data_IF_316377573555
#
_entry.id   IF_316377573555
#
_cell.length_a   1.000
_cell.length_b   1.000
_cell.length_c   1.000
_cell.angle_alpha   90.00
_cell.angle_beta   90.00
_cell.angle_gamma   90.00
#
_symmetry.space_group_name_H-M   'P 1'
#
loop_
_entity.id
_entity.type
_entity.pdbx_description
1 polymer ?
#
# COMPACT_ATOMS: atom_id res chain seq x y z
N UNK A 1 29.16 0.43 15.84
CA UNK A 1 27.78 0.61 14.94
C UNK A 1 26.80 -0.09 15.39
N UNK A 2 25.36 0.42 15.66
CA UNK A 2 24.35 -1.04 16.14
C UNK A 2 24.12 -1.38 14.16
N UNK A 3 24.23 -2.58 13.98
CA UNK A 3 23.55 -3.26 12.69
C UNK A 3 22.09 -2.71 12.73
N UNK A 4 22.06 -2.74 11.42
CA UNK A 4 20.52 -2.44 10.87
C UNK A 4 19.71 -4.09 10.80
N UNK A 5 18.15 -3.94 11.54
CA UNK A 5 17.98 -5.11 10.92
C UNK A 5 17.57 -5.23 9.61
N UNK A 6 17.09 -6.53 9.25
CA UNK A 6 16.64 -6.98 7.78
C UNK A 6 15.52 -6.13 7.40
N UNK A 7 14.09 -5.28 8.46
CA UNK A 7 13.33 -4.69 8.24
C UNK A 7 13.88 -3.59 8.12
N UNK A 8 14.76 -2.74 8.46
CA UNK A 8 15.26 -1.26 8.28
C UNK A 8 16.08 -1.15 6.95
N UNK A 9 16.78 -2.34 6.51
CA UNK A 9 17.15 -2.67 5.09
C UNK A 9 16.10 -2.67 4.04
N UNK A 10 15.24 -3.08 4.49
CA UNK A 10 14.07 -3.40 3.34
C UNK A 10 13.48 -1.97 3.61
N UNK A 11 13.11 -1.22 4.59
CA UNK A 11 12.84 0.05 4.85
C UNK A 11 13.08 1.35 3.80
N UNK A 12 14.92 0.86 3.99
CA UNK A 12 15.62 2.16 3.47
C UNK A 12 15.71 2.22 1.83
N UNK A 13 16.07 1.06 1.41
CA UNK A 13 16.07 0.54 0.10
C UNK A 13 14.58 1.27 -0.67
N UNK A 14 13.58 0.50 0.24
CA UNK A 14 11.96 0.75 -0.86
C UNK A 14 11.77 1.98 -1.07
N UNK A 15 12.03 2.88 0.32
CA UNK A 15 11.98 4.43 0.82
C UNK A 15 12.77 4.76 -0.39
N UNK A 16 13.67 5.12 -0.69
CA UNK A 16 14.68 5.70 -1.86
C UNK A 16 14.20 5.35 -3.07
N UNK A 17 13.98 4.46 -3.72
CA UNK A 17 13.04 4.17 -5.07
C UNK A 17 12.14 4.62 -4.70
N UNK A 18 11.11 4.66 -4.05
CA UNK A 18 9.54 5.11 -4.13
C UNK A 18 9.53 6.64 -4.14
N UNK A 19 10.78 7.01 -3.49
CA UNK A 19 11.02 8.89 -3.54
C UNK A 19 11.19 9.42 -4.94
N UNK A 20 12.00 8.43 -5.63
CA UNK A 20 12.49 8.83 -7.07
C UNK A 20 11.68 8.41 -8.28
N UNK A 21 10.75 7.64 -7.99
CA UNK A 21 10.11 6.28 -9.07
C UNK A 21 8.33 7.00 -9.04
N UNK A 22 8.11 7.18 -7.94
CA UNK A 22 6.28 7.72 -7.41
C UNK A 22 6.20 8.97 -6.74
N UNK A 23 4.56 9.75 -7.29
CA UNK A 23 4.03 10.24 -6.19
C UNK A 23 3.99 10.43 -5.21
N UNK A 24 4.57 11.10 -4.25
CA UNK A 24 4.42 11.41 -2.68
C UNK A 24 2.87 11.90 -2.55
N UNK A 25 1.76 11.46 -1.83
CA UNK A 25 0.01 12.01 -1.50
C UNK A 25 -0.36 11.61 -0.25
N UNK A 26 -0.66 13.09 0.30
CA UNK A 26 -0.58 13.45 1.27
C UNK A 26 -2.54 12.05 1.91
N UNK A 27 -2.44 11.47 2.82
CA UNK A 27 -3.57 10.29 2.78
C UNK A 27 -4.25 11.32 4.34
N UNK A 28 -5.20 11.35 4.32
CA UNK A 28 -6.24 11.69 5.21
C UNK A 28 -7.01 10.37 6.07
N UNK A 29 -7.18 10.19 6.90
CA UNK A 29 -7.38 9.28 8.21
C UNK A 29 -9.16 8.97 7.95
N UNK A 30 -9.53 8.19 7.49
CA UNK A 30 -11.42 7.86 7.38
C UNK A 30 -11.54 7.76 8.38
N UNK A 31 -13.10 7.15 8.28
CA UNK A 31 -13.69 6.21 9.71
C UNK A 31 -12.88 4.98 9.43
N UNK A 32 -12.01 4.83 10.72
CA UNK A 32 -11.70 3.42 10.59
C UNK A 32 -12.47 2.53 11.55
N UNK A 33 -12.97 1.35 10.31
CA UNK A 33 -13.38 0.18 11.05
C UNK A 33 -12.53 -1.07 10.94
N UNK A 34 -12.29 -1.41 12.38
CA UNK A 34 -11.08 -2.77 12.37
C UNK A 34 -11.73 -3.74 12.15
N UNK A 35 -13.27 -3.93 11.83
CA UNK A 35 -13.72 -4.96 11.30
C UNK A 35 -13.44 -5.62 9.75
N UNK A 36 -12.99 -4.72 8.99
CA UNK A 36 -13.01 -4.56 7.53
C UNK A 36 -11.55 -4.63 7.33
N UNK A 37 -10.93 -5.52 5.90
CA UNK A 37 -9.92 -5.46 5.27
C UNK A 37 -9.84 -4.40 4.10
N UNK A 38 -8.92 -3.72 3.86
CA UNK A 38 -8.46 -2.85 3.19
C UNK A 38 -9.43 -2.44 1.63
N UNK A 39 -9.32 -3.59 1.00
CA UNK A 39 -10.23 -4.21 -0.13
C UNK A 39 -11.36 -4.38 -0.48
N UNK A 40 -11.96 -4.76 1.05
CA UNK A 40 -13.58 -4.72 1.33
C UNK A 40 -13.99 -2.84 1.85
N UNK A 41 -13.50 -2.36 2.26
CA UNK A 41 -13.63 -1.39 2.43
C UNK A 41 -13.47 -0.49 1.14
N UNK A 42 -12.26 0.00 0.21
CA UNK A 42 -11.66 0.16 -0.50
C UNK A 42 -13.01 0.08 -1.96
N UNK A 43 -13.31 -1.51 -1.55
CA UNK A 43 -14.81 -1.96 -2.75
C UNK A 43 -15.54 -1.33 -2.72
N UNK A 44 -16.73 -1.76 -1.08
CA UNK A 44 -17.72 -0.59 -0.39
C UNK A 44 -17.88 0.22 -0.86
N UNK A 45 -16.60 1.38 -1.04
CA UNK A 45 -16.66 2.92 -1.22
C UNK A 45 -16.98 3.12 -2.42
N UNK A 46 -16.57 2.61 -3.30
CA UNK A 46 -16.40 2.60 -4.82
C UNK A 46 -17.86 2.17 -5.01
N UNK A 47 -18.12 1.09 -4.81
CA UNK A 47 -19.55 0.94 -5.37
C UNK A 47 -20.68 1.60 -4.72
N UNK A 48 -20.75 2.37 -3.87
CA UNK A 48 -21.51 3.82 -3.55
C UNK A 48 -21.68 4.72 -3.57
N UNK A 49 -20.03 4.92 -4.34
CA UNK A 49 -19.53 6.27 -5.32
C UNK A 49 -18.45 6.31 -5.98
N UNK A 50 -20.00 6.51 -7.34
CA UNK A 50 -19.01 5.66 -8.64
C UNK A 50 -18.32 6.73 -9.15
N UNK A 51 -17.85 8.17 -8.53
CA UNK A 51 -16.94 9.31 -8.93
C UNK A 51 -15.57 8.98 -8.11
N UNK A 52 -15.45 8.21 -7.31
CA UNK A 52 -14.50 8.00 -6.02
C UNK A 52 -13.71 6.83 -7.41
N UNK A 53 -12.64 6.75 -6.94
CA UNK A 53 -11.30 5.82 -6.94
C UNK A 53 -10.40 4.93 -6.18
N UNK A 54 -10.32 3.63 -6.45
CA UNK A 54 -9.62 2.90 -5.49
C UNK A 54 -7.79 3.03 -6.17
N UNK A 55 -7.34 3.45 -5.05
CA UNK A 55 -5.77 3.35 -5.00
C UNK A 55 -5.07 2.76 -4.55
N UNK A 56 -4.24 1.91 -5.15
CA UNK A 56 -2.90 1.70 -4.81
C UNK A 56 -2.38 2.14 -4.58
N UNK A 57 -1.35 2.19 -2.93
CA UNK A 57 -0.51 2.52 -2.47
C UNK A 57 0.52 2.10 -1.75
N UNK A 58 1.74 2.66 -1.98
CA UNK A 58 2.82 2.33 -1.37
C UNK A 58 3.09 2.87 0.03
N UNK A 59 3.41 2.21 1.09
CA UNK A 59 3.58 2.52 2.34
C UNK A 59 4.86 1.84 3.34
N UNK A 60 5.52 2.77 4.02
CA UNK A 60 6.66 2.06 4.62
C UNK A 60 6.96 2.41 6.11
N UNK A 61 6.56 1.45 6.93
CA UNK A 61 6.84 1.41 8.36
C UNK A 61 8.36 0.80 8.86
N UNK A 62 8.78 1.63 9.64
CA UNK A 62 9.91 1.15 9.84
C UNK A 62 9.83 -0.45 10.52
N UNK A 63 9.06 -0.77 10.81
CA UNK A 63 8.74 -2.12 11.77
C UNK A 63 8.47 -3.27 10.81
N UNK A 64 7.46 -2.49 9.42
CA UNK A 64 6.53 -3.39 8.97
C UNK A 64 7.37 -3.21 7.24
N UNK A 65 9.02 -2.48 6.65
CA UNK A 65 9.19 -3.18 5.93
C UNK A 65 8.29 -1.95 4.42
N UNK A 66 8.26 -2.97 3.53
CA UNK A 66 7.43 -2.71 2.53
C UNK A 66 5.68 -3.06 2.50
N UNK A 67 4.70 -2.05 2.82
CA UNK A 67 3.87 -2.48 2.77
C UNK A 67 2.90 -1.78 1.21
N UNK A 68 2.02 -3.07 0.86
CA UNK A 68 1.00 -2.31 0.21
C UNK A 68 -0.67 -2.50 0.29
N UNK A 69 -1.24 -1.74 0.00
CA UNK A 69 -2.86 -1.46 0.63
C UNK A 69 -3.64 -0.62 -0.21
N UNK A 70 -5.06 -0.76 -0.34
CA UNK A 70 -5.86 0.60 -0.80
C UNK A 70 -6.28 1.25 -0.04
N UNK A 71 -6.38 2.53 -0.32
CA UNK A 71 -6.76 4.02 0.17
C UNK A 71 -8.06 4.29 -1.25
N UNK A 72 -8.74 4.81 -0.58
CA UNK A 72 -9.89 5.65 -1.85
C UNK A 72 -9.55 7.03 -1.88
N UNK A 73 -9.83 7.72 -3.00
CA UNK A 73 -9.48 8.98 -3.44
C UNK A 73 -11.34 9.44 -3.40
N UNK A 74 -11.48 10.39 -2.86
CA UNK A 74 -12.78 10.97 -3.64
C UNK A 74 -12.56 12.51 -3.30
N UNK A 75 -13.10 13.22 -4.45
CA UNK A 75 -12.91 14.80 -4.83
C UNK A 75 -11.32 15.21 -4.76
N UNK A 76 -10.37 14.43 -5.13
CA UNK A 76 -9.01 14.73 -4.97
C UNK A 76 -8.58 14.03 -3.86
N UNK A 77 -9.36 13.71 -2.92
CA UNK A 77 -8.43 13.59 -1.16
C UNK A 77 -8.14 12.24 -1.21
N UNK A 78 -7.36 11.65 -0.88
CA UNK A 78 -7.09 10.36 -0.14
C UNK A 78 -7.25 10.03 1.13
N UNK A 79 -8.11 8.98 1.38
CA UNK A 79 -8.85 8.85 2.72
C UNK A 79 -8.71 7.31 2.71
N UNK A 80 -7.55 6.92 3.82
CA UNK A 80 -7.92 5.91 4.41
C UNK A 80 -8.67 5.61 5.88
N UNK A 81 -9.57 4.98 5.61
CA UNK A 81 -10.39 3.97 6.68
C UNK A 81 -10.08 2.75 6.77
N UNK A 82 -8.41 2.30 6.81
CA UNK A 82 -8.60 1.31 7.10
C UNK A 82 -7.31 0.66 7.76
N UNK A 83 -6.58 1.92 8.26
CA UNK A 83 -4.84 1.37 8.80
C UNK A 83 -5.42 3.22 10.12
N UNK A 84 -6.26 3.67 10.44
CA UNK A 84 -6.09 4.39 11.61
C UNK A 84 -5.30 5.72 11.66
N UNK A 85 -4.18 5.45 12.99
CA UNK A 85 -3.70 6.47 13.40
C UNK A 85 -2.40 5.93 12.82
N UNK A 86 -1.87 4.80 12.00
CA UNK A 86 -1.11 4.64 11.06
C UNK A 86 -0.66 5.57 10.10
N UNK A 87 -1.98 6.04 9.34
CA UNK A 87 -2.34 6.83 8.29
C UNK A 87 -1.08 8.18 8.61
N UNK A 88 -1.46 8.63 9.79
CA UNK A 88 -0.57 10.25 10.06
C UNK A 88 0.58 9.90 10.29
N UNK A 89 1.26 8.99 10.04
CA UNK A 89 2.49 8.80 10.04
C UNK A 89 3.48 8.26 9.46
N UNK A 90 2.72 7.88 8.28
CA UNK A 90 3.32 7.33 6.98
C UNK A 90 3.30 8.11 6.00
N UNK A 91 4.67 7.83 5.49
CA UNK A 91 4.31 8.64 3.98
C UNK A 91 4.08 7.34 2.95
N UNK A 92 3.02 8.11 2.24
CA UNK A 92 2.29 7.07 0.49
C UNK A 92 2.73 7.65 -0.13
N UNK A 93 2.92 6.53 -0.93
CA UNK A 93 3.64 6.79 -2.65
C UNK A 93 2.39 6.39 -3.67
N UNK A 94 1.73 7.19 -4.36
CA UNK A 94 1.13 6.42 -5.26
C UNK A 94 1.08 5.59 -6.57
N UNK A 95 0.83 4.03 -6.47
CA UNK A 95 1.26 3.21 -7.73
C UNK A 95 0.75 3.51 -8.67
N UNK A 96 -0.76 3.65 -8.39
CA UNK A 96 -1.70 3.28 -9.56
C UNK A 96 -3.28 3.78 -9.28
N UNK A 97 -4.27 4.22 -9.50
CA UNK A 97 -5.56 4.53 -9.15
C UNK A 97 -6.32 3.36 -10.30
N UNK A 98 -7.74 3.29 -10.14
CA UNK A 98 -8.36 2.49 -10.61
C UNK A 98 -9.96 2.85 -10.07
N UNK A 99 -10.96 3.25 -11.35
CA UNK A 99 -12.42 3.41 -11.32
C UNK A 99 -13.27 2.13 -10.96
N UNK A 100 -14.52 2.08 -10.74
CA UNK A 100 -15.14 0.76 -10.88
C UNK A 100 -15.28 -0.10 -11.93
N UNK A 101 -14.98 0.54 -12.94
CA UNK A 101 -15.07 -0.27 -14.50
C UNK A 101 -13.44 -1.25 -14.57
N UNK A 102 -12.82 -0.16 -13.79
CA UNK A 102 -11.36 -1.05 -14.23
C UNK A 102 -11.48 -2.49 -13.53
N UNK A 103 -11.81 -2.31 -11.73
CA UNK A 103 -12.13 -3.71 -10.96
C UNK A 103 -13.10 -4.01 -10.77
N UNK A 104 -14.12 -4.04 -11.56
CA UNK A 104 -15.63 -4.93 -11.41
C UNK A 104 -15.67 -6.39 -11.23
N UNK A 105 -14.80 -6.42 -12.37
CA UNK A 105 -14.59 -8.21 -12.13
C UNK A 105 -12.95 -8.63 -11.73
N UNK A 106 -12.20 -7.85 -11.08
CA UNK A 106 -10.80 -8.10 -10.35
C UNK A 106 -11.33 -8.72 -8.99
N UNK A 107 -10.22 -9.17 -8.64
CA UNK A 107 -9.84 -9.89 -7.43
C UNK A 107 -9.33 -9.12 -6.55
N UNK A 108 -9.68 -7.86 -5.88
CA UNK A 108 -8.61 -6.66 -5.33
C UNK A 108 -7.53 -7.95 -4.30
N UNK A 109 -7.92 -8.65 -3.77
CA UNK A 109 -7.11 -9.35 -2.66
C UNK A 109 -5.64 -9.90 -3.96
N UNK A 110 -5.92 -10.42 -5.02
CA UNK A 110 -4.98 -11.01 -5.76
C UNK A 110 -4.40 -9.48 -6.34
N UNK A 111 -5.16 -8.65 -6.74
CA UNK A 111 -4.19 -7.76 -7.10
C UNK A 111 -3.12 -6.78 -6.16
N UNK A 112 -3.77 -6.98 -4.66
CA UNK A 112 -2.37 -6.40 -3.87
C UNK A 112 -1.22 -7.53 -3.55
N UNK A 113 -1.70 -8.76 -3.60
CA UNK A 113 -0.23 -9.60 -3.64
C UNK A 113 0.51 -9.39 -5.14
N UNK A 114 -0.32 -9.34 -6.35
CA UNK A 114 0.82 -9.17 -7.18
C UNK A 114 1.25 -7.59 -7.36
N UNK A 115 0.44 -6.55 -6.77
CA UNK A 115 1.26 -5.47 -6.86
C UNK A 115 2.76 -5.49 -5.71
N UNK A 116 2.40 -6.13 -4.55
CA UNK A 116 3.47 -6.44 -3.73
C UNK A 116 4.39 -7.47 -4.31
N UNK A 117 4.46 -8.71 -4.90
CA UNK A 117 5.04 -9.37 -5.99
C UNK A 117 6.08 -8.53 -6.16
N UNK A 118 5.42 -7.44 -7.64
CA UNK A 118 5.92 -6.86 -8.60
C UNK A 118 6.86 -5.52 -8.22
N UNK A 119 6.80 -5.14 -6.86
CA UNK A 119 7.74 -4.29 -6.43
C UNK A 119 8.88 -4.59 -5.54
N UNK A 120 8.31 -6.08 -5.05
CA UNK A 120 9.41 -6.34 -4.11
C UNK A 120 10.46 -7.22 -5.48
N UNK A 121 10.13 -7.79 -6.55
CA UNK A 121 10.96 -8.02 -7.49
C UNK A 121 12.00 -6.96 -8.01
N UNK A 122 11.79 -5.72 -8.15
CA UNK A 122 12.10 -4.34 -8.43
C UNK A 122 13.04 -4.08 -7.45
N UNK A 123 13.05 -4.21 -5.92
CA UNK A 123 13.50 -3.77 -5.21
C UNK A 123 14.85 -4.97 -4.30
N UNK A 124 14.39 -6.59 -5.13
CA UNK A 124 15.45 -7.47 -4.73
C UNK A 124 15.56 -8.67 -5.55
N UNK A 125 16.69 -9.24 -5.18
CA UNK A 125 16.79 -10.72 -6.01
C UNK A 125 15.83 -11.18 -5.31
N UNK A 126 15.72 -12.75 -5.68
CA UNK A 126 14.87 -14.05 -4.83
C UNK A 126 15.37 -14.42 -3.75
N UNK A 127 17.05 -14.11 -3.88
CA UNK A 127 17.69 -14.98 -2.94
C UNK A 127 17.36 -14.06 -2.09
N UNK A 128 17.96 -12.35 -2.02
CA UNK A 128 17.78 -11.66 -0.87
C UNK A 128 16.27 -11.15 -0.20
N UNK A 129 15.08 -11.71 -0.80
CA UNK A 129 14.25 -11.67 -0.28
C UNK A 129 14.24 -12.71 0.59
N UNK A 130 14.96 -13.74 0.29
CA UNK A 130 15.05 -15.22 0.99
C UNK A 130 15.91 -14.81 2.53
N UNK A 131 17.02 -14.24 2.35
CA UNK A 131 17.86 -13.81 3.08
C UNK A 131 17.05 -12.73 3.88
N UNK A 132 16.54 -11.68 3.73
CA UNK A 132 15.75 -10.81 4.86
C UNK A 132 14.80 -11.36 4.87
N UNK A 133 13.67 -12.54 5.22
CA UNK A 133 12.71 -12.81 5.50
C UNK A 133 11.65 -12.06 5.25
N UNK A 134 11.65 -11.52 3.88
CA UNK A 134 10.55 -10.77 3.02
C UNK A 134 9.23 -11.62 3.29
N UNK A 135 8.16 -11.15 3.77
CA UNK A 135 6.97 -11.85 3.82
C UNK A 135 5.70 -11.35 2.84
N UNK A 136 5.44 -12.18 1.39
CA UNK A 136 4.67 -11.67 0.73
C UNK A 136 3.40 -11.45 1.43
N UNK A 137 2.46 -12.37 2.69
CA UNK A 137 1.56 -12.16 3.37
C UNK A 137 1.13 -11.02 4.02
N UNK A 138 1.94 -10.00 4.42
CA UNK A 138 1.77 -8.79 5.24
C UNK A 138 0.94 -7.94 3.81
N UNK A 139 -0.52 -7.68 3.87
CA UNK A 139 -0.98 -6.33 3.12
C UNK A 139 -2.05 -6.13 3.94
#
# INVERSE_FOLDING_TARGET
MKKKSERQIVYERAWKYAKDNFCEILVIVGEYDSGQRCQHISRQLLEKNNEALVVVTLSFVPKSGVNVHFINNVDGKYIDNTLGYLSKKNTYFLISQHSLSDIKCVDMNKMLVKKKEKMLNILFTKDEITELGIKISHI
#
